data_IF_026854709346
#
_entry.id   IF_026854709346
#
_cell.length_a   1.000
_cell.length_b   1.000
_cell.length_c   1.000
_cell.angle_alpha   90.00
_cell.angle_beta   90.00
_cell.angle_gamma   90.00
#
_symmetry.space_group_name_H-M   'P 1'
#
loop_
_entity.id
_entity.type
_entity.pdbx_description
1 polymer ?
#
# COMPACT_ATOMS: atom_id res chain seq x y z
N UNK A 1 26.01 -2.15 8.78
CA UNK A 1 25.79 -2.51 7.59
C UNK A 1 24.56 -1.50 7.13
N UNK A 2 24.31 -0.80 6.08
CA UNK A 2 23.40 -0.54 5.52
C UNK A 2 21.69 -1.27 6.05
N UNK A 3 20.90 -0.64 6.60
CA UNK A 3 20.18 -0.98 7.06
C UNK A 3 18.86 -1.10 5.70
N UNK A 4 18.32 -2.22 5.11
CA UNK A 4 17.81 -2.50 3.81
C UNK A 4 16.17 -1.57 4.07
N UNK A 5 16.00 -0.86 3.05
CA UNK A 5 14.28 0.17 2.93
C UNK A 5 13.69 -0.58 2.28
N UNK A 6 12.81 -0.63 2.43
CA UNK A 6 11.28 -1.02 1.39
C UNK A 6 10.21 -0.09 1.14
N UNK A 7 9.84 0.66 0.17
CA UNK A 7 9.08 1.77 -0.31
C UNK A 7 7.58 0.50 -0.32
N UNK A 8 6.60 0.38 0.58
CA UNK A 8 5.52 -0.06 0.45
C UNK A 8 4.21 -0.02 0.18
N UNK A 9 4.45 1.20 -0.75
CA UNK A 9 3.28 1.80 -1.44
C UNK A 9 3.68 2.84 -2.46
N UNK A 10 4.07 2.85 -3.82
CA UNK A 10 4.32 3.94 -4.98
C UNK A 10 3.25 3.22 -6.13
N UNK A 11 3.31 4.05 -7.16
CA UNK A 11 2.45 3.42 -8.44
C UNK A 11 3.46 4.21 -9.49
N UNK A 12 3.08 3.47 -10.74
CA UNK A 12 4.07 2.94 -12.09
C UNK A 12 3.20 3.14 -12.75
N UNK A 13 3.37 4.23 -14.30
CA UNK A 13 2.83 4.27 -14.98
C UNK A 13 3.68 4.28 -16.31
N UNK A 14 3.54 3.72 -17.18
CA UNK A 14 3.97 3.04 -18.44
C UNK A 14 4.24 4.15 -19.83
N UNK A 15 5.20 4.59 -20.32
CA UNK A 15 5.78 5.46 -21.33
C UNK A 15 4.97 5.16 -22.56
N UNK A 16 4.84 4.33 -22.57
CA UNK A 16 4.68 3.15 -24.24
C UNK A 16 3.15 2.86 -23.78
N UNK A 17 2.20 3.90 -24.01
CA UNK A 17 0.79 3.57 -24.05
C UNK A 17 0.34 2.84 -25.35
N UNK A 18 1.40 2.20 -26.12
CA UNK A 18 0.73 1.55 -27.61
C UNK A 18 0.52 0.04 -26.88
N UNK A 19 1.72 -0.68 -26.30
CA UNK A 19 1.85 -1.29 -25.17
C UNK A 19 1.27 -1.76 -23.91
N UNK A 20 0.56 -0.65 -23.50
CA UNK A 20 -0.16 -0.37 -21.56
C UNK A 20 -0.87 0.71 -21.89
N UNK A 21 -1.98 0.59 -22.44
CA UNK A 21 -3.13 1.37 -22.55
C UNK A 21 -3.74 1.87 -21.22
N UNK A 22 -3.94 3.38 -21.24
CA UNK A 22 -4.33 3.63 -20.13
C UNK A 22 -6.30 3.96 -20.24
N UNK A 23 -6.64 3.20 -19.62
CA UNK A 23 -8.07 2.59 -19.41
C UNK A 23 -9.02 4.11 -19.18
N UNK A 24 -9.03 4.29 -17.92
CA UNK A 24 -9.01 5.60 -17.43
C UNK A 24 -8.12 6.63 -17.07
N UNK A 25 -9.08 7.97 -16.45
CA UNK A 25 -8.34 9.10 -16.08
C UNK A 25 -6.85 9.80 -16.56
N UNK A 26 -6.29 9.07 -17.75
CA UNK A 26 -5.62 9.44 -18.54
C UNK A 26 -3.79 9.48 -18.02
N UNK A 27 -2.97 9.91 -18.40
CA UNK A 27 -1.21 9.78 -18.55
C UNK A 27 -1.13 10.69 -17.19
N UNK A 28 -0.27 10.51 -16.30
CA UNK A 28 0.25 11.05 -14.77
C UNK A 28 0.88 12.44 -15.48
N UNK A 29 0.82 13.71 -15.20
CA UNK A 29 1.07 14.64 -15.42
C UNK A 29 2.72 14.76 -15.53
N UNK A 30 3.53 13.92 -15.21
CA UNK A 30 4.60 14.03 -14.67
C UNK A 30 5.78 12.26 -14.73
N UNK A 31 6.62 12.50 -15.15
CA UNK A 31 7.22 11.00 -15.41
C UNK A 31 7.50 10.32 -14.47
N UNK A 32 6.75 8.78 -14.55
CA UNK A 32 6.22 7.69 -13.66
C UNK A 32 6.57 6.73 -13.46
N UNK A 33 7.54 6.26 -15.25
CA UNK A 33 8.12 4.85 -15.51
C UNK A 33 8.63 3.86 -14.20
N UNK A 34 8.48 2.92 -14.48
CA UNK A 34 9.82 2.40 -13.15
C UNK A 34 11.11 2.77 -13.84
N UNK A 35 11.58 3.19 -14.97
CA UNK A 35 12.78 3.44 -15.14
C UNK A 35 13.35 4.62 -14.82
N UNK A 36 11.84 5.74 -14.85
CA UNK A 36 12.58 6.80 -14.01
C UNK A 36 12.32 6.72 -12.16
N UNK A 37 11.36 5.47 -12.08
CA UNK A 37 11.72 5.84 -10.67
C UNK A 37 12.87 5.06 -9.99
N UNK A 38 13.49 4.00 -10.91
CA UNK A 38 14.71 3.50 -10.36
C UNK A 38 15.75 4.23 -9.93
N UNK A 39 16.32 5.17 -10.77
CA UNK A 39 17.44 6.05 -9.65
C UNK A 39 17.09 6.87 -9.08
N UNK A 40 15.92 7.03 -8.64
CA UNK A 40 15.35 7.99 -7.76
C UNK A 40 15.23 6.90 -5.89
N UNK A 41 15.11 5.66 -6.70
CA UNK A 41 15.22 4.58 -5.22
C UNK A 41 16.68 4.34 -4.93
N UNK A 42 17.97 4.06 -6.08
CA UNK A 42 18.60 4.03 -5.47
C UNK A 42 19.75 5.35 -4.58
N UNK A 43 19.16 6.42 -5.47
CA UNK A 43 20.01 7.86 -4.68
C UNK A 43 19.25 8.26 -3.18
N UNK A 44 17.93 7.26 -2.96
CA UNK A 44 17.58 7.69 -1.75
C UNK A 44 17.66 6.10 -1.17
N UNK A 45 18.33 5.49 -1.33
CA UNK A 45 18.88 4.06 -0.59
C UNK A 45 17.77 2.99 -0.36
N UNK A 46 16.84 3.18 -1.18
CA UNK A 46 15.64 2.30 -1.21
C UNK A 46 15.99 0.92 -1.99
N UNK A 47 16.08 0.23 -0.97
CA UNK A 47 16.35 -1.48 -1.73
C UNK A 47 15.31 -1.73 -2.59
N UNK A 48 13.93 -2.30 -2.21
CA UNK A 48 13.01 -2.48 -2.65
C UNK A 48 11.98 -1.81 -2.21
N UNK A 49 10.46 -2.22 -3.12
CA UNK A 49 9.29 -1.64 -3.28
C UNK A 49 8.34 -2.36 -3.91
N UNK A 50 7.42 -1.93 -3.19
CA UNK A 50 5.87 -2.28 -3.96
C UNK A 50 4.87 -1.45 -4.35
N UNK A 51 4.57 -1.84 -5.89
CA UNK A 51 4.17 -1.18 -6.50
C UNK A 51 2.41 -1.86 -6.41
N UNK A 52 1.60 -0.62 -6.63
CA UNK A 52 -0.01 -0.82 -6.26
C UNK A 52 -0.26 -0.22 -7.49
N UNK A 53 -1.41 -1.43 -8.05
CA UNK A 53 -2.25 -0.69 -9.41
C UNK A 53 -2.86 0.36 -9.06
N UNK A 54 -2.17 1.38 -10.17
CA UNK A 54 -3.34 2.29 -10.28
C UNK A 54 -4.46 2.09 -10.85
N UNK A 55 -5.65 3.03 -10.62
CA UNK A 55 -7.12 2.85 -11.36
C UNK A 55 -7.03 2.95 -12.73
N UNK A 56 -6.18 3.61 -13.40
CA UNK A 56 -5.88 4.12 -14.48
C UNK A 56 -5.60 2.84 -15.75
N UNK A 57 -5.23 1.78 -14.94
CA UNK A 57 -5.05 0.62 -15.62
C UNK A 57 -6.42 -0.42 -15.42
N UNK A 58 -7.07 0.18 -14.59
CA UNK A 58 -8.26 -0.54 -14.33
C UNK A 58 -7.64 -2.11 -13.95
N UNK A 59 -8.27 -3.31 -14.24
CA UNK A 59 -8.32 -4.56 -14.11
C UNK A 59 -7.23 -5.21 -14.95
N UNK A 60 -6.21 -4.59 -15.99
CA UNK A 60 -4.88 -5.03 -16.91
C UNK A 60 -3.44 -4.78 -16.26
N UNK A 61 -3.35 -5.51 -15.22
CA UNK A 61 -2.24 -5.55 -14.16
C UNK A 61 -0.63 -5.86 -15.36
N UNK A 62 -0.64 -6.14 -16.28
CA UNK A 62 0.28 -6.53 -17.56
C UNK A 62 1.04 -5.50 -17.31
N UNK A 63 1.41 -4.05 -16.67
CA UNK A 63 2.65 -3.39 -16.62
C UNK A 63 3.29 -3.66 -15.33
N UNK A 64 2.58 -3.28 -14.45
CA UNK A 64 3.00 -4.03 -13.25
C UNK A 64 3.94 -5.56 -12.96
N UNK A 65 2.82 -6.51 -13.92
CA UNK A 65 3.65 -7.54 -14.11
C UNK A 65 4.88 -7.80 -14.73
N UNK A 66 5.14 -6.92 -15.74
CA UNK A 66 6.48 -6.45 -16.65
C UNK A 66 7.47 -5.78 -15.78
N UNK A 67 7.18 -4.91 -14.81
CA UNK A 67 8.06 -4.68 -14.06
C UNK A 67 8.33 -5.49 -12.81
N UNK A 68 8.04 -6.67 -12.72
CA UNK A 68 8.27 -7.74 -11.76
C UNK A 68 9.18 -8.24 -12.35
N UNK A 69 8.90 -8.50 -13.62
CA UNK A 69 9.35 -9.93 -14.48
C UNK A 69 10.96 -9.14 -14.50
N UNK A 70 11.50 -8.11 -15.21
CA UNK A 70 12.23 -7.23 -15.42
C UNK A 70 13.34 -6.69 -14.47
N UNK A 71 12.35 -6.82 -12.99
CA UNK A 71 13.24 -6.06 -11.85
C UNK A 71 12.75 -7.07 -10.64
N UNK A 72 12.76 -8.46 -10.66
CA UNK A 72 12.65 -9.40 -9.88
C UNK A 72 12.78 -9.18 -8.00
N UNK A 73 13.88 -8.63 -8.14
CA UNK A 73 14.70 -8.37 -6.98
C UNK A 73 14.33 -7.27 -6.35
N UNK A 74 13.94 -6.30 -6.94
CA UNK A 74 13.16 -4.27 -6.78
C UNK A 74 12.16 -4.64 -6.38
N UNK A 75 11.04 -5.59 -7.37
CA UNK A 75 9.97 -5.38 -7.14
C UNK A 75 9.06 -6.45 -6.49
N UNK A 76 7.60 -6.30 -6.22
CA UNK A 76 6.52 -6.80 -5.79
C UNK A 76 5.01 -6.07 -6.07
N UNK A 77 4.48 -6.30 -6.32
CA UNK A 77 3.22 -5.65 -6.22
C UNK A 77 1.62 -5.94 -5.52
N UNK A 78 0.55 -5.02 -5.41
CA UNK A 78 -0.65 -5.06 -5.26
C UNK A 78 -1.17 -4.73 -6.70
N UNK A 79 -1.76 -6.06 -7.14
CA UNK A 79 -3.07 -5.88 -8.53
C UNK A 79 -4.55 -5.31 -7.87
N UNK A 80 -5.38 -5.53 -9.29
CA UNK A 80 -6.56 -4.90 -9.27
C UNK A 80 -7.23 -6.39 -10.40
N UNK A 81 -7.89 -6.83 -8.90
CA UNK A 81 -9.13 -7.65 -10.38
C UNK A 81 -10.15 -7.45 -9.65
N UNK A 82 -11.28 -7.35 -10.73
CA UNK A 82 -12.87 -7.04 -10.37
C UNK A 82 -13.40 -7.88 -8.99
N UNK A 83 -13.66 -7.24 -7.91
CA UNK A 83 -13.78 -8.27 -6.36
C UNK A 83 -15.55 -9.27 -6.64
N UNK A 84 -16.11 -8.79 -7.59
CA UNK A 84 -17.06 -9.54 -7.98
C UNK A 84 -17.32 -10.30 -8.93
N UNK A 85 -16.27 -10.48 -9.83
CA UNK A 85 -16.11 -11.57 -10.74
C UNK A 85 -15.82 -12.33 -10.53
N UNK A 86 -16.78 -13.37 -10.80
CA UNK A 86 -16.52 -15.51 -10.85
C UNK A 86 -15.31 -16.05 -10.78
N UNK A 87 -14.52 -15.51 -11.70
CA UNK A 87 -12.99 -15.61 -11.85
C UNK A 87 -12.01 -14.61 -11.26
N UNK A 88 -12.76 -13.54 -10.23
CA UNK A 88 -11.06 -12.86 -9.15
C UNK A 88 -10.99 -13.91 -8.63
N UNK A 89 -10.84 -15.27 -7.45
CA UNK A 89 -10.31 -15.46 -7.19
C UNK A 89 -9.48 -16.60 -7.80
N UNK A 90 -8.93 -17.04 -9.13
CA UNK A 90 -8.46 -17.37 -10.03
C UNK A 90 -7.33 -16.61 -10.41
N UNK A 91 -8.07 -15.22 -10.99
CA UNK A 91 -6.70 -14.10 -11.03
C UNK A 91 -5.85 -13.93 -10.32
N UNK A 92 -6.26 -13.89 -8.79
CA UNK A 92 -5.52 -13.74 -7.60
C UNK A 92 -4.24 -14.85 -7.73
N UNK A 93 -4.84 -15.84 -7.48
CA UNK A 93 -4.11 -17.16 -8.02
C UNK A 93 -2.71 -16.72 -8.86
N UNK A 94 -3.39 -16.81 -10.35
CA UNK A 94 -2.19 -16.69 -11.29
C UNK A 94 -1.44 -15.39 -10.81
N UNK A 95 -1.87 -14.39 -10.58
CA UNK A 95 -1.07 -13.05 -10.03
C UNK A 95 -0.06 -13.68 -9.48
N UNK A 96 -0.37 -13.99 -7.91
CA UNK A 96 0.77 -15.11 -7.12
C UNK A 96 1.65 -15.32 -7.76
N UNK A 97 1.08 -16.79 -8.04
CA UNK A 97 1.87 -17.63 -8.36
C UNK A 97 2.84 -17.79 -9.73
N UNK A 98 2.53 -16.78 -10.65
CA UNK A 98 3.11 -16.92 -12.13
C UNK A 98 3.74 -15.23 -11.98
N UNK A 99 3.20 -14.51 -11.64
CA UNK A 99 3.25 -12.77 -12.10
C UNK A 99 4.59 -12.57 -10.72
N UNK A 100 4.90 -12.88 -9.31
CA UNK A 100 5.07 -12.41 -8.33
C UNK A 100 4.42 -11.62 -7.83
N UNK A 101 3.49 -11.54 -7.52
CA UNK A 101 2.96 -10.37 -7.12
C UNK A 101 2.14 -11.00 -5.25
N UNK A 102 2.47 -9.66 -4.64
CA UNK A 102 2.25 -10.08 -3.31
C UNK A 102 0.52 -9.97 -3.00
N UNK A 103 -0.06 -9.79 -3.89
CA UNK A 103 -1.80 -10.05 -3.25
C UNK A 103 -2.46 -9.03 -4.23
N UNK A 104 -3.65 -7.99 -3.67
CA UNK A 104 -4.35 -6.84 -4.13
C UNK A 104 -4.62 -6.12 -3.29
N UNK A 105 -5.25 -5.17 -4.63
CA UNK A 105 -5.39 -3.68 -3.94
C UNK A 105 -7.07 -3.58 -3.89
N UNK A 106 -8.17 -3.02 -3.04
CA UNK A 106 -9.40 -3.49 -2.57
C UNK A 106 -9.78 -1.86 -3.03
N UNK A 107 -10.68 -1.13 -3.05
CA UNK A 107 -10.77 0.21 -3.07
C UNK A 107 -12.58 0.16 -3.02
N UNK A 108 -12.56 0.99 -1.81
CA UNK A 108 -13.95 0.76 -1.33
C UNK A 108 -14.90 2.02 -1.78
N UNK A 109 -14.33 2.81 -2.76
CA UNK A 109 -14.85 3.81 -3.03
C UNK A 109 -15.27 3.56 -4.55
N UNK A 110 -15.50 2.24 -5.41
CA UNK A 110 -15.38 1.50 -6.23
C UNK A 110 -17.45 0.67 -6.26
N UNK A 111 -16.93 0.53 -4.51
CA UNK A 111 -18.54 -0.17 -4.36
C UNK A 111 -19.37 0.68 -4.16
N UNK A 112 -20.68 0.73 -4.72
CA UNK A 112 -21.89 1.56 -4.44
C UNK A 112 -22.34 1.55 -3.10
N UNK A 113 -22.45 -0.05 -2.64
CA UNK A 113 -23.07 0.16 -1.10
C UNK A 113 -21.74 -0.97 -0.63
N UNK A 114 -21.16 -0.59 0.78
CA UNK A 114 -20.24 -0.89 1.42
C UNK A 114 -20.13 -2.49 2.01
N UNK A 115 -22.02 -2.60 2.13
CA UNK A 115 -21.74 -4.10 2.29
C UNK A 115 -21.93 -5.07 1.68
N UNK A 116 -22.03 -5.01 0.14
CA UNK A 116 -21.05 -5.67 -0.70
C UNK A 116 -19.81 -5.94 -0.47
N UNK A 117 -18.85 -5.27 -0.06
CA UNK A 117 -17.30 -5.51 0.42
C UNK A 117 -17.41 -6.89 1.11
N UNK A 118 -18.30 -6.93 2.33
CA UNK A 118 -18.37 -8.13 3.32
C UNK A 118 -19.08 -9.04 3.33
N UNK A 119 -19.94 -9.06 1.67
CA UNK A 119 -20.70 -10.00 1.56
C UNK A 119 -20.26 -11.11 1.65
N UNK A 120 -21.74 -12.58 0.95
CA UNK A 120 -20.95 -13.84 1.26
C UNK A 120 -20.43 -13.99 -0.28
N UNK A 121 -21.08 -13.61 -0.63
CA UNK A 121 -20.49 -12.99 -2.59
C UNK A 121 -19.18 -12.97 -2.87
N UNK A 122 -18.71 -12.02 -1.99
CA UNK A 122 -17.26 -11.84 -2.01
C UNK A 122 -15.78 -13.03 -1.44
N UNK A 123 -16.80 -13.67 -0.28
CA UNK A 123 -16.12 -14.62 0.65
C UNK A 123 -15.35 -15.32 -0.71
N UNK A 124 -15.70 -15.94 -1.55
CA UNK A 124 -14.67 -17.49 -2.71
C UNK A 124 -13.40 -16.02 -2.81
N UNK A 125 -13.24 -14.84 -2.86
CA UNK A 125 -12.24 -14.31 -3.31
C UNK A 125 -11.21 -13.83 -1.67
N UNK A 126 -12.03 -13.81 -0.52
CA UNK A 126 -11.11 -13.79 0.09
C UNK A 126 -10.59 -15.32 1.15
N UNK A 127 -11.33 -16.12 0.42
CA UNK A 127 -10.77 -17.54 1.00
C UNK A 127 -9.89 -18.23 0.21
N UNK A 128 -9.86 -17.70 -1.11
CA UNK A 128 -8.34 -17.79 -2.13
C UNK A 128 -7.18 -17.12 -1.57
N UNK A 129 -7.53 -15.97 -1.32
CA UNK A 129 -6.84 -15.20 -0.39
C UNK A 129 -6.16 -15.47 1.04
N UNK A 130 -6.76 -16.16 1.57
CA UNK A 130 -6.31 -16.65 2.77
C UNK A 130 -5.45 -18.47 2.61
N UNK A 131 -5.68 -18.37 1.55
CA UNK A 131 -5.06 -20.18 1.37
C UNK A 131 -3.99 -19.56 0.58
N UNK A 132 -3.70 -18.67 -0.36
CA UNK A 132 -2.17 -18.43 -0.86
C UNK A 132 -1.62 -17.63 -0.25
N UNK A 133 -2.43 -16.96 1.78
CA UNK A 133 -1.47 -16.29 2.36
C UNK A 133 -0.93 -14.62 1.17
N UNK A 134 -2.00 -14.15 0.85
CA UNK A 134 -2.08 -12.90 0.29
C UNK A 134 -2.54 -11.67 0.90
N UNK A 135 -1.38 -11.00 0.11
CA UNK A 135 -2.20 -9.26 1.13
C UNK A 135 -3.09 -8.41 0.55
N UNK A 136 -4.03 -8.26 0.92
CA UNK A 136 -5.04 -7.36 0.53
C UNK A 136 -4.81 -5.75 1.25
N UNK A 137 -4.20 -4.79 -0.09
CA UNK A 137 -4.30 -2.80 0.31
C UNK A 137 -5.92 -2.44 0.36
N UNK A 138 -6.45 -2.06 1.53
CA UNK A 138 -7.62 -1.30 1.95
C UNK A 138 -7.33 0.25 1.48
N UNK A 139 -7.98 0.54 0.21
CA UNK A 139 -8.11 1.90 0.62
C UNK A 139 -9.53 2.44 0.64
N UNK A 140 -9.72 3.05 1.33
CA UNK A 140 -11.25 3.17 2.14
C UNK A 140 -11.38 5.01 1.46
N UNK A 141 -12.66 5.27 1.28
CA UNK A 141 -12.85 6.51 1.91
C UNK A 141 -13.45 6.77 2.96
N UNK A 142 -13.52 7.96 3.77
CA UNK A 142 -13.53 8.31 5.41
C UNK A 142 -15.21 8.00 5.91
N UNK A 143 -16.33 7.49 4.88
CA UNK A 143 -17.20 7.25 5.51
C UNK A 143 -17.77 5.80 6.31
N UNK A 144 -17.03 4.58 5.93
CA UNK A 144 -16.80 3.55 7.06
C UNK A 144 -15.88 2.48 6.97
N UNK A 145 -15.17 2.61 8.34
CA UNK A 145 -14.00 1.17 8.04
C UNK A 145 -14.71 -0.06 8.66
N UNK A 146 -15.83 -0.28 9.20
CA UNK A 146 -16.73 -1.25 9.70
C UNK A 146 -16.64 -2.43 8.92
N UNK A 147 -16.31 -2.28 7.62
CA UNK A 147 -16.41 -3.41 6.62
C UNK A 147 -15.28 -4.03 6.99
N UNK A 148 -14.18 -3.61 7.29
CA UNK A 148 -12.53 -4.61 7.55
C UNK A 148 -12.90 -5.09 8.67
N UNK A 149 -13.39 -4.78 9.64
CA UNK A 149 -13.73 -5.78 10.83
C UNK A 149 -14.28 -7.30 10.74
N UNK A 150 -15.33 -7.39 10.13
CA UNK A 150 -16.00 -8.79 9.80
C UNK A 150 -14.89 -9.52 8.99
N UNK A 151 -14.05 -9.23 8.29
CA UNK A 151 -13.10 -9.53 7.52
C UNK A 151 -11.68 -9.93 7.72
N UNK A 152 -11.26 -8.93 8.70
CA UNK A 152 -10.27 -9.33 9.86
C UNK A 152 -10.34 -10.52 10.55
N UNK A 153 -11.80 -10.71 10.82
CA UNK A 153 -12.13 -11.78 12.26
C UNK A 153 -12.15 -12.79 11.17
N UNK A 154 -13.20 -12.89 10.45
CA UNK A 154 -13.04 -14.17 9.39
C UNK A 154 -11.89 -14.81 8.99
N UNK A 155 -10.71 -14.01 7.91
CA UNK A 155 -10.38 -14.64 7.49
C UNK A 155 -8.59 -14.24 7.94
N UNK A 156 -8.16 -14.59 8.92
CA UNK A 156 -6.84 -14.13 9.78
C UNK A 156 -5.88 -14.53 9.43
N UNK A 157 -5.89 -15.54 7.94
CA UNK A 157 -4.54 -15.74 7.42
C UNK A 157 -4.36 -14.64 6.22
N UNK A 158 -5.54 -13.63 5.84
CA UNK A 158 -4.82 -12.48 4.98
C UNK A 158 -4.44 -11.57 5.91
N UNK A 159 -3.52 -11.15 5.08
CA UNK A 159 -3.01 -9.44 5.82
C UNK A 159 -3.59 -8.37 4.84
N UNK A 160 -4.12 -7.57 5.89
CA UNK A 160 -5.15 -6.22 5.76
C UNK A 160 -4.05 -5.16 5.68
N UNK A 161 -4.04 -4.28 5.03
CA UNK A 161 -2.92 -3.04 4.59
C UNK A 161 -3.97 -1.94 4.49
N UNK A 162 -4.24 -1.60 5.71
CA UNK A 162 -5.16 -0.12 5.88
C UNK A 162 -4.11 1.55 4.90
N UNK A 163 -4.19 1.38 3.54
CA UNK A 163 -3.53 2.67 2.98
C UNK A 163 -3.44 4.02 3.46
N UNK A 164 -2.57 4.52 3.46
CA UNK A 164 -2.47 6.26 3.51
C UNK A 164 -3.24 6.43 4.93
N UNK A 165 -2.66 6.03 6.44
CA UNK A 165 -3.56 6.01 8.00
C UNK A 165 -4.68 5.86 8.06
N UNK A 166 -5.39 4.85 7.24
CA UNK A 166 -6.64 4.38 6.83
C UNK A 166 -7.73 6.25 6.56
N UNK A 167 -6.96 6.41 5.13
CA UNK A 167 -7.44 7.69 5.07
C UNK A 167 -8.05 8.85 6.23
N UNK A 168 -7.89 8.51 7.36
CA UNK A 168 -8.36 9.66 8.37
C UNK A 168 -7.42 11.31 8.05
N UNK A 169 -8.30 11.87 8.50
CA UNK A 169 -8.29 13.54 8.35
C UNK A 169 -7.64 14.06 9.48
N UNK A 170 -6.83 15.14 9.52
CA UNK A 170 -6.16 15.64 10.28
C UNK A 170 -6.69 16.68 11.28
N UNK A 171 -7.90 17.19 10.73
CA UNK A 171 -9.07 17.77 11.37
C UNK A 171 -9.58 17.14 11.99
N UNK A 172 -9.06 17.91 13.98
CA UNK A 172 -9.68 16.49 15.37
C UNK A 172 -11.03 16.33 15.08
N UNK A 173 -12.20 17.43 14.56
CA UNK A 173 -13.53 17.00 15.14
C UNK A 173 -14.00 15.98 14.18
N UNK A 174 -13.40 16.14 12.79
CA UNK A 174 -13.54 14.70 11.56
C UNK A 174 -12.86 14.15 11.76
N UNK A 175 -11.60 13.60 12.67
CA UNK A 175 -10.75 12.72 12.70
C UNK A 175 -11.33 12.03 14.28
N UNK A 176 -11.68 12.19 15.09
CA UNK A 176 -12.07 11.61 16.84
C UNK A 176 -13.01 10.62 15.81
N UNK A 177 -14.05 10.78 15.59
CA UNK A 177 -15.56 9.64 15.00
C UNK A 177 -14.71 8.57 14.50
N UNK A 178 -13.93 8.53 13.92
CA UNK A 178 -13.26 7.78 12.64
C UNK A 178 -11.55 6.82 13.35
N UNK A 179 -11.24 7.67 13.77
CA UNK A 179 -9.84 7.03 14.69
C UNK A 179 -10.02 5.86 15.35
N UNK A 180 -11.11 6.02 16.26
CA UNK A 180 -11.75 4.74 17.25
C UNK A 180 -12.08 3.48 16.40
N UNK A 181 -12.68 3.22 15.49
CA UNK A 181 -12.51 2.68 14.74
C UNK A 181 -11.30 2.00 13.84
N UNK A 182 -10.70 2.85 13.34
CA UNK A 182 -8.83 2.39 12.91
C UNK A 182 -8.60 1.56 14.27
N UNK A 183 -8.64 2.37 15.36
CA UNK A 183 -7.80 1.90 16.59
C UNK A 183 -8.13 0.45 17.01
N UNK A 184 -9.50 0.26 17.25
CA UNK A 184 -9.80 -1.27 17.69
C UNK A 184 -9.72 -1.95 16.88
N UNK A 185 -9.39 -1.67 15.27
CA UNK A 185 -8.84 -2.86 14.56
C UNK A 185 -7.50 -3.08 14.84
N UNK A 186 -6.78 -2.61 15.46
CA UNK A 186 -5.64 -3.23 16.31
C UNK A 186 -5.87 -4.49 17.06
N UNK A 187 -6.79 -4.75 17.35
CA UNK A 187 -6.62 -5.96 18.00
C UNK A 187 -6.68 -7.45 17.05
N UNK A 188 -6.48 -6.96 15.97
CA UNK A 188 -6.80 -8.10 14.95
C UNK A 188 -5.02 -7.89 14.09
N UNK A 189 -4.59 -9.11 14.31
CA UNK A 189 -3.34 -9.26 14.53
C UNK A 189 -2.92 -9.07 13.14
N UNK A 190 -3.91 -9.37 11.79
CA UNK A 190 -3.65 -9.59 10.34
C UNK A 190 -4.01 -8.25 10.09
N UNK A 191 -4.04 -6.89 10.96
CA UNK A 191 -4.27 -5.62 10.70
C UNK A 191 -3.00 -5.13 10.64
N UNK A 192 -2.37 -3.69 9.45
CA UNK A 192 -1.37 -3.19 9.56
C UNK A 192 -1.79 -1.96 8.85
N UNK A 193 -1.10 -1.39 8.99
CA UNK A 193 -0.86 0.43 8.77
C UNK A 193 -0.34 1.08 8.04
N UNK A 194 -0.41 1.65 6.78
CA UNK A 194 0.71 2.72 5.98
C UNK A 194 0.96 4.26 6.12
N UNK A 195 1.90 4.11 6.85
CA UNK A 195 2.27 5.51 6.92
C UNK A 195 2.59 6.02 5.64
N UNK A 196 1.48 6.54 4.70
CA UNK A 196 2.22 6.91 3.32
C UNK A 196 1.03 7.90 3.15
N UNK A 197 1.41 8.59 2.00
CA UNK A 197 0.89 10.19 1.67
C UNK A 197 0.76 11.06 2.27
N UNK A 198 1.59 11.38 3.33
CA UNK A 198 1.28 12.37 4.90
C UNK A 198 1.22 13.70 3.85
N UNK A 199 1.97 13.58 2.64
CA UNK A 199 1.98 14.90 1.55
C UNK A 199 0.95 15.37 1.56
N UNK A 200 -0.26 14.43 1.04
CA UNK A 200 -1.40 14.89 0.48
C UNK A 200 -2.42 14.91 2.01
N UNK A 201 -2.29 14.71 3.13
CA UNK A 201 -3.12 15.19 3.72
C UNK A 201 -2.61 16.77 4.66
N UNK A 202 -0.94 16.23 4.63
CA UNK A 202 -0.46 18.00 5.64
C UNK A 202 -1.01 19.69 4.90
N UNK A 203 -1.22 20.19 5.50
CA UNK A 203 -1.71 21.75 5.15
C UNK A 203 -0.16 22.60 5.75
N UNK A 204 0.97 21.71 6.08
CA UNK A 204 1.99 22.11 6.09
C UNK A 204 3.56 21.98 4.96
N UNK A 205 4.47 22.47 4.79
CA UNK A 205 5.59 22.42 4.00
C UNK A 205 5.80 20.85 4.81
N UNK A 206 6.68 20.21 4.21
CA UNK A 206 7.54 19.55 4.28
C UNK A 206 8.64 20.02 5.63
N UNK A 207 8.84 18.99 6.95
CA UNK A 207 8.62 17.66 6.73
C UNK A 207 7.03 17.16 7.80
N UNK A 208 5.89 18.00 7.28
CA UNK A 208 4.55 17.78 7.35
C UNK A 208 4.27 17.71 8.81
N UNK A 209 4.58 18.81 10.10
CA UNK A 209 4.75 18.25 11.00
C UNK A 209 3.28 17.99 12.19
N UNK A 210 2.41 18.78 10.83
CA UNK A 210 0.76 18.45 11.47
C UNK A 210 0.56 17.48 11.65
N UNK A 211 1.05 16.03 10.62
CA UNK A 211 0.78 14.86 10.47
C UNK A 211 1.20 13.80 11.91
N UNK A 212 1.93 14.27 12.82
CA UNK A 212 2.42 13.30 13.55
C UNK A 212 2.12 13.28 14.45
N UNK A 213 0.84 14.09 15.42
CA UNK A 213 0.01 13.40 16.11
C UNK A 213 -0.63 12.45 15.98
N UNK A 214 -1.28 12.26 14.74
CA UNK A 214 -1.76 11.45 13.99
C UNK A 214 -1.22 9.97 13.66
N UNK A 215 0.08 10.32 13.18
CA UNK A 215 0.80 9.19 12.93
C UNK A 215 1.32 8.22 14.69
N UNK A 216 1.51 9.37 15.67
CA UNK A 216 2.02 8.73 17.08
C UNK A 216 0.73 7.89 17.55
N UNK A 217 -0.47 8.93 17.57
CA UNK A 217 -2.13 7.80 18.06
C UNK A 217 -2.11 6.36 17.33
N UNK A 218 -1.72 6.14 16.29
CA UNK A 218 -1.71 4.92 15.11
C UNK A 218 -0.46 3.71 16.04
N UNK A 219 0.92 4.81 15.81
CA UNK A 219 2.04 4.09 16.87
C UNK A 219 1.74 3.41 18.19
N UNK A 220 1.36 3.87 18.83
CA UNK A 220 1.05 3.93 20.09
C UNK A 220 -0.01 2.57 20.25
N UNK A 221 -0.45 2.45 19.29
CA UNK A 221 -1.94 1.24 19.01
C UNK A 221 -1.53 0.43 18.76
N UNK A 222 -0.79 0.29 17.29
CA UNK A 222 -0.28 -0.68 16.37
C UNK A 222 0.86 -0.96 16.90
N UNK A 223 1.93 -0.51 17.18
CA UNK A 223 3.46 -0.68 17.28
C UNK A 223 4.21 -0.86 16.16
N UNK A 224 5.29 -0.89 15.94
CA UNK A 224 6.37 -0.35 14.57
C UNK A 224 6.21 -1.78 13.52
N UNK A 225 5.99 -2.54 14.46
CA UNK A 225 5.89 -4.05 13.53
C UNK A 225 4.76 -4.02 12.95
N UNK A 226 3.71 -3.22 13.12
CA UNK A 226 2.41 -3.59 12.17
C UNK A 226 2.24 -1.85 11.25
N UNK A 227 3.32 -0.75 11.19
CA UNK A 227 3.53 0.02 10.20
C UNK A 227 4.61 -0.19 9.41
N UNK A 228 4.15 0.35 8.58
CA UNK A 228 4.88 0.10 6.76
C UNK A 228 5.19 1.46 6.60
N UNK A 229 6.40 1.86 6.14
CA UNK A 229 6.06 3.27 5.15
C UNK A 229 6.20 3.38 3.61
N UNK A 230 5.82 4.12 2.95
CA UNK A 230 5.35 4.61 1.26
C UNK A 230 5.50 5.80 0.81
N UNK A 231 6.54 6.23 -0.16
CA UNK A 231 6.05 7.00 -0.72
C UNK A 231 4.82 7.91 -1.32
N UNK A 232 4.15 6.86 -1.65
CA UNK A 232 2.46 7.39 -2.47
C UNK A 232 3.24 8.06 -4.07
N UNK A 233 4.44 7.66 -4.42
CA UNK A 233 5.08 8.29 -5.65
C UNK A 233 4.09 7.38 -6.85
N UNK A 234 3.96 8.68 -7.92
CA UNK A 234 4.67 10.09 -8.23
C UNK A 234 4.15 11.21 -7.26
N UNK A 235 2.71 11.06 -6.26
CA UNK A 235 2.83 12.04 -5.62
C UNK A 235 3.44 13.10 -5.13
N UNK A 236 4.39 12.32 -3.93
CA UNK A 236 5.45 12.89 -3.56
C UNK A 236 6.22 13.89 -4.32
N UNK A 237 6.54 13.52 -5.56
CA UNK A 237 7.43 14.58 -6.46
C UNK A 237 6.61 15.65 -6.69
N UNK A 238 5.69 16.12 -6.14
CA UNK A 238 4.88 17.50 -6.32
C UNK A 238 5.08 18.28 -4.80
N UNK A 239 5.71 17.31 -4.01
CA UNK A 239 5.76 18.24 -2.83
C UNK A 239 7.53 17.98 -1.95
N UNK A 240 7.76 17.12 -1.41
CA UNK A 240 9.00 16.68 -1.32
C UNK A 240 10.17 16.14 -1.88
N UNK A 241 9.82 15.45 -2.56
CA UNK A 241 10.85 14.50 -3.60
C UNK A 241 11.04 12.91 -2.50
N UNK A 242 11.51 12.17 -4.03
CA UNK A 242 11.46 11.22 -3.28
C UNK A 242 12.28 10.75 -1.86
N UNK A 243 13.51 11.48 -1.68
CA UNK A 243 14.91 11.13 -1.23
C UNK A 243 14.61 11.99 0.43
N UNK A 244 13.92 12.90 0.43
CA UNK A 244 12.73 13.64 1.17
C UNK A 244 11.98 12.96 2.14
N UNK A 245 11.12 12.07 1.28
CA UNK A 245 9.91 11.45 1.91
C UNK A 245 10.72 10.20 2.90
N UNK A 246 11.83 9.60 2.30
CA UNK A 246 12.44 8.60 3.33
C UNK A 246 12.72 9.29 4.40
N UNK A 247 13.71 10.57 4.03
CA UNK A 247 13.88 11.11 5.26
C UNK A 247 13.06 11.59 6.58
N UNK A 248 11.66 11.79 6.06
CA UNK A 248 10.50 12.01 7.00
C UNK A 248 10.91 11.33 8.15
N UNK A 249 10.42 9.71 7.95
CA UNK A 249 10.37 8.78 9.11
C UNK A 249 11.71 8.70 9.84
N UNK A 250 13.04 8.47 8.85
CA UNK A 250 14.51 8.13 9.21
C UNK A 250 15.05 9.64 10.35
N UNK A 251 14.66 10.45 9.84
CA UNK A 251 15.08 11.89 10.58
C UNK A 251 14.03 12.78 11.66
N UNK A 252 12.63 12.99 10.70
CA UNK A 252 11.91 13.86 11.44
C UNK A 252 10.74 12.84 12.24
N UNK A 253 10.83 12.30 12.81
CA UNK A 253 9.51 11.70 13.73
C UNK A 253 10.38 11.13 14.94
N UNK A 254 10.49 12.47 15.65
CA UNK A 254 11.35 12.13 17.07
C UNK A 254 10.52 11.34 17.97
N UNK A 255 9.39 10.95 17.70
CA UNK A 255 8.87 10.11 19.15
C UNK A 255 9.31 8.35 18.40
N UNK A 256 10.40 8.38 17.41
CA UNK A 256 10.08 6.58 17.19
C UNK A 256 11.81 6.47 17.54
N UNK A 257 12.27 5.59 18.24
CA UNK A 257 13.71 5.04 18.35
C UNK A 257 14.00 4.58 17.12
N UNK A 258 15.26 4.10 16.97
CA UNK A 258 16.04 3.93 16.04
C UNK A 258 15.36 2.19 15.72
N UNK A 259 15.02 1.19 16.91
CA UNK A 259 14.61 0.08 16.37
C UNK A 259 13.10 0.27 15.50
N UNK A 260 12.39 1.33 16.30
CA UNK A 260 10.84 1.29 15.48
C UNK A 260 11.21 1.79 13.77
N UNK A 261 11.99 2.64 13.69
CA UNK A 261 12.45 3.13 12.40
C UNK A 261 12.97 2.38 11.66
N UNK A 262 13.46 0.99 12.26
CA UNK A 262 14.00 -0.41 11.12
C UNK A 262 12.51 -1.43 10.87
N UNK A 263 11.70 -0.96 11.62
CA UNK A 263 10.45 -1.71 11.60
C UNK A 263 9.65 -1.39 10.41
N UNK A 264 9.42 0.15 10.16
CA UNK A 264 8.19 1.06 9.77
C UNK A 264 8.96 0.91 8.58
N UNK A 265 10.35 1.01 7.96
CA UNK A 265 10.82 1.35 6.91
C UNK A 265 11.00 -0.17 6.13
N UNK A 266 11.69 -1.40 7.22
CA UNK A 266 11.74 -2.52 6.58
C UNK A 266 11.32 -3.32 7.09
N UNK A 267 11.26 -3.69 8.64
CA UNK A 267 11.01 -5.11 8.88
C UNK A 267 9.80 -5.54 8.91
N UNK A 268 8.63 -4.92 9.10
CA UNK A 268 7.23 -5.06 8.54
C UNK A 268 6.84 -5.49 7.43
N UNK A 269 7.60 -4.98 6.53
CA UNK A 269 7.47 -4.85 4.86
C UNK A 269 8.10 -6.20 4.74
N UNK A 270 9.17 -6.57 5.27
CA UNK A 270 9.84 -7.97 4.90
C UNK A 270 8.91 -9.13 5.49
N UNK A 271 8.26 -9.31 6.35
CA UNK A 271 7.10 -10.20 7.11
C UNK A 271 5.96 -9.71 6.08
N UNK A 272 5.48 -8.99 5.46
CA UNK A 272 4.27 -8.90 5.10
C UNK A 272 4.20 -9.60 3.65
N UNK A 273 5.40 -8.91 2.47
CA UNK A 273 5.38 -8.82 0.96
C UNK A 273 6.51 -9.88 0.97
N UNK A 274 5.86 -10.63 -0.23
CA UNK A 274 7.11 -11.64 -0.84
C UNK A 274 7.69 -11.53 -1.97
N UNK A 275 9.30 -10.97 -1.81
CA UNK A 275 9.43 -10.59 -3.06
C UNK A 275 10.36 -11.86 -3.46
N UNK A 276 10.69 -11.99 -4.45
CA UNK A 276 11.71 -13.06 -5.20
C UNK A 276 13.04 -12.93 -4.17
N UNK A 277 13.51 -14.25 -4.27
CA UNK A 277 14.76 -14.46 -3.06
C UNK A 277 16.50 -14.28 -4.32
N UNK A 278 15.99 -14.96 -5.59
CA UNK A 278 16.48 -15.01 -6.65
C UNK A 278 16.26 -14.15 -7.97
N UNK A 279 17.62 -13.40 -8.51
CA UNK A 279 17.73 -12.81 -9.55
C UNK A 279 16.83 -14.36 -10.87
N UNK A 280 15.96 -14.25 -11.72
CA UNK A 280 15.44 -15.13 -12.82
C UNK A 280 16.70 -14.45 -13.72
N UNK A 281 18.10 -15.93 -13.45
CA UNK A 281 19.22 -15.55 -14.58
C UNK A 281 18.26 -15.73 -16.20
#
# INVERSE_FOLDING_TARGET
MAVMIIDSHLHVYADDESQFPYVAGGKPSRPASVEYLLPLMDEAGVDRAVIVQPRTYSWDNRYLAHCIERFSDRFTALGLVDPGAADGPDRLEELIRERGFSGLRLELGWEEDLDDFYSEDRWPLWERAQELGAVFGILGSLKDHSCVEPMAQRFPGVMILLDHLNGLPLDPEKQEPLIAATLRLARYSNVFVKVSNLQGKSGEEYPFRDTYDLVRRIYDVYGPERLLWGTDFPGVMASCGYVNAVELVRTHMPFLTDDDKEWILHGTAEKVFRFSRTPRG
#
